data_IF_689028573938
#
_entry.id   IF_689028573938
#
_cell.length_a   1.000
_cell.length_b   1.000
_cell.length_c   1.000
_cell.angle_alpha   90.00
_cell.angle_beta   90.00
_cell.angle_gamma   90.00
#
_symmetry.space_group_name_H-M   'P 1'
#
loop_
_entity.id
_entity.type
_entity.pdbx_description
1 polymer ?
#
# COMPACT_ATOMS: atom_id res chain seq x y z
N UNK A 1 -0.40 -35.76 -12.29
CA UNK A 1 0.83 -34.55 -12.82
C UNK A 1 -0.01 -33.66 -13.83
N UNK A 2 -1.43 -34.19 -14.89
CA UNK A 2 -1.60 -32.82 -15.28
C UNK A 2 -2.63 -31.92 -14.43
N UNK A 3 -3.10 -32.10 -13.22
CA UNK A 3 -3.52 -31.33 -12.61
C UNK A 3 -2.53 -30.14 -11.35
N UNK A 4 -1.36 -31.20 -11.35
CA UNK A 4 0.17 -29.86 -10.96
C UNK A 4 0.24 -29.00 -12.17
N UNK A 5 0.65 -29.72 -13.40
CA UNK A 5 1.09 -28.94 -14.47
C UNK A 5 0.00 -27.49 -14.73
N UNK A 6 -1.07 -27.89 -14.52
CA UNK A 6 -2.41 -27.09 -14.91
C UNK A 6 -2.29 -25.79 -13.53
N UNK A 7 -2.03 -26.02 -12.23
CA UNK A 7 -2.37 -25.27 -11.38
C UNK A 7 -0.71 -24.38 -11.68
N UNK A 8 0.30 -25.33 -12.20
CA UNK A 8 1.65 -24.36 -11.84
C UNK A 8 1.40 -22.95 -13.11
N UNK A 9 1.04 -23.22 -14.12
CA UNK A 9 0.34 -22.66 -15.56
C UNK A 9 -0.43 -21.61 -14.90
N UNK A 10 -1.72 -21.46 -14.37
CA UNK A 10 -2.38 -20.77 -13.47
C UNK A 10 -1.71 -20.01 -12.82
N UNK A 11 -0.95 -20.00 -11.83
CA UNK A 11 -0.03 -19.73 -10.70
C UNK A 11 1.39 -18.78 -11.55
N UNK A 12 1.57 -19.64 -12.60
CA UNK A 12 2.79 -18.47 -13.47
C UNK A 12 1.94 -17.60 -14.07
N UNK A 13 0.94 -17.55 -14.89
CA UNK A 13 0.04 -16.26 -15.34
C UNK A 13 -0.35 -16.11 -14.12
N UNK A 14 -0.90 -16.10 -13.22
CA UNK A 14 -1.51 -14.58 -12.65
C UNK A 14 -0.01 -14.02 -11.81
N UNK A 15 1.18 -14.86 -11.51
CA UNK A 15 2.33 -13.92 -11.32
C UNK A 15 2.48 -13.03 -12.58
N UNK A 16 2.56 -13.47 -13.36
CA UNK A 16 2.70 -12.15 -14.92
C UNK A 16 2.12 -11.22 -15.09
N UNK A 17 0.48 -11.56 -15.19
CA UNK A 17 -0.51 -10.78 -14.72
C UNK A 17 -0.06 -9.51 -13.38
N UNK A 18 0.07 -10.13 -12.64
CA UNK A 18 0.70 -9.07 -11.28
C UNK A 18 1.64 -7.95 -11.48
N UNK A 19 2.98 -8.75 -12.05
CA UNK A 19 4.28 -8.03 -12.26
C UNK A 19 4.01 -6.65 -13.66
N UNK A 20 3.29 -7.43 -14.73
CA UNK A 20 3.44 -6.80 -16.17
C UNK A 20 2.39 -5.22 -15.35
N UNK A 21 3.70 -4.49 -15.86
CA UNK A 21 3.07 -2.77 -15.81
C UNK A 21 3.06 -2.29 -13.88
N UNK A 22 4.25 -3.26 -13.32
CA UNK A 22 4.28 -2.59 -11.67
C UNK A 22 4.85 -1.58 -11.82
N UNK A 23 5.79 -0.90 -13.10
CA UNK A 23 5.89 0.59 -12.84
C UNK A 23 5.28 1.80 -13.45
N UNK A 24 3.88 1.18 -13.53
CA UNK A 24 2.61 2.10 -13.89
C UNK A 24 2.34 3.63 -13.59
N UNK A 25 3.55 4.09 -12.75
CA UNK A 25 3.36 5.51 -11.94
C UNK A 25 5.06 6.11 -12.23
N UNK A 26 5.64 5.33 -12.92
CA UNK A 26 7.41 5.65 -13.14
C UNK A 26 8.28 5.90 -12.01
N UNK A 27 7.47 5.12 -11.12
CA UNK A 27 8.13 5.17 -9.32
C UNK A 27 8.15 6.74 -8.73
N UNK A 28 7.08 7.18 -9.34
CA UNK A 28 6.01 8.21 -7.80
C UNK A 28 5.21 7.76 -6.85
N UNK A 29 5.17 6.44 -6.98
CA UNK A 29 4.84 5.27 -6.12
C UNK A 29 3.80 5.64 -4.75
N UNK A 30 2.63 6.59 -5.53
CA UNK A 30 1.67 6.95 -4.63
C UNK A 30 0.30 6.92 -5.58
N UNK A 31 -0.19 5.52 -5.83
CA UNK A 31 -1.58 5.48 -5.84
C UNK A 31 -2.10 6.88 -4.79
N UNK A 32 -3.23 7.29 -5.37
CA UNK A 32 -4.08 8.53 -5.03
C UNK A 32 -4.43 8.20 -3.23
N UNK A 33 -4.83 7.02 -3.00
CA UNK A 33 -5.15 6.49 -1.66
C UNK A 33 -3.72 6.62 -0.91
N UNK A 34 -2.79 5.80 -1.06
CA UNK A 34 -1.54 5.88 -0.49
C UNK A 34 -0.96 7.28 -0.33
N UNK A 35 -0.95 7.92 -1.50
CA UNK A 35 -0.42 9.92 -1.01
C UNK A 35 -1.56 10.37 -0.13
N UNK A 36 -2.82 10.13 0.07
CA UNK A 36 -3.54 10.38 0.99
C UNK A 36 -2.99 9.87 2.52
N UNK A 37 -2.71 8.63 2.64
CA UNK A 37 -2.64 8.09 3.74
C UNK A 37 -0.95 8.84 4.32
N UNK A 38 -0.33 9.21 3.33
CA UNK A 38 0.96 9.91 3.13
C UNK A 38 1.00 11.32 4.04
N UNK A 39 -0.04 12.22 3.13
CA UNK A 39 0.06 13.82 3.38
C UNK A 39 -1.14 13.48 5.10
N UNK A 40 -1.67 12.63 5.49
CA UNK A 40 -2.60 12.15 6.57
C UNK A 40 -1.14 12.37 8.05
N UNK A 41 -0.56 11.34 7.80
CA UNK A 41 0.58 10.75 8.42
C UNK A 41 1.78 11.69 8.80
N UNK A 42 1.68 12.47 7.59
CA UNK A 42 2.48 13.87 7.87
C UNK A 42 2.15 14.82 8.71
N UNK A 43 0.73 15.35 8.94
CA UNK A 43 0.31 16.35 9.91
C UNK A 43 -0.29 15.43 11.24
N UNK A 44 0.18 13.94 11.77
CA UNK A 44 0.31 13.90 13.20
C UNK A 44 1.80 14.55 13.70
N UNK A 45 0.98 14.86 15.08
CA UNK A 45 2.08 14.97 15.91
C UNK A 45 1.71 14.43 16.90
N UNK A 46 2.49 13.29 17.30
CA UNK A 46 2.35 12.80 18.39
C UNK A 46 2.37 13.87 20.10
N UNK A 47 2.30 14.75 20.17
CA UNK A 47 2.49 15.71 21.50
C UNK A 47 1.66 16.72 21.19
N UNK A 48 1.14 17.23 19.60
CA UNK A 48 0.59 18.19 19.53
C UNK A 48 -0.67 17.97 18.38
N UNK A 49 -1.17 16.89 17.75
CA UNK A 49 -1.76 16.68 17.14
C UNK A 49 -1.95 14.83 16.92
N UNK A 50 -2.63 14.47 17.44
CA UNK A 50 -2.55 12.99 17.84
C UNK A 50 -4.51 12.51 16.29
N UNK A 51 -5.19 13.37 16.28
CA UNK A 51 -5.72 12.95 15.43
C UNK A 51 -5.77 13.30 13.60
N UNK A 52 -6.33 12.01 12.96
CA UNK A 52 -5.73 12.08 11.70
C UNK A 52 -6.63 12.87 10.83
N UNK A 53 -8.11 13.41 11.64
CA UNK A 53 -8.97 13.66 10.87
C UNK A 53 -9.52 12.56 9.39
N UNK A 54 -9.34 11.87 9.88
CA UNK A 54 -9.08 10.37 8.37
C UNK A 54 -9.46 8.79 9.20
N UNK A 55 -10.84 8.32 9.07
CA UNK A 55 -11.37 7.53 9.77
C UNK A 55 -12.02 6.54 8.74
N UNK A 56 -11.70 6.76 6.51
CA UNK A 56 -11.72 5.58 6.29
C UNK A 56 -11.41 4.28 6.65
N UNK A 57 -10.43 4.16 7.07
CA UNK A 57 -9.83 2.62 7.80
C UNK A 57 -9.41 3.26 9.45
N UNK A 58 -9.12 1.82 10.23
CA UNK A 58 -8.61 2.09 11.73
C UNK A 58 -7.17 3.28 11.76
N UNK A 59 -6.95 3.86 12.26
CA UNK A 59 -6.24 5.05 12.67
C UNK A 59 -4.98 4.43 12.92
N UNK A 60 -4.70 2.94 13.54
CA UNK A 60 -3.34 2.30 14.01
C UNK A 60 -2.58 2.29 12.89
N UNK A 61 -2.56 2.31 11.31
CA UNK A 61 -1.80 2.56 10.14
C UNK A 61 -1.10 3.92 9.73
N UNK A 62 -2.15 5.01 10.37
CA UNK A 62 -1.47 5.99 10.09
C UNK A 62 -0.54 6.28 11.38
N UNK A 63 -0.18 6.29 12.28
CA UNK A 63 0.58 6.03 13.39
C UNK A 63 1.34 5.30 13.09
N UNK A 64 1.35 4.56 12.93
CA UNK A 64 3.05 3.31 12.56
C UNK A 64 3.45 4.10 11.17
N UNK A 65 3.09 4.38 10.24
CA UNK A 65 3.12 5.37 9.35
C UNK A 65 4.25 6.72 9.68
N UNK A 66 3.77 7.38 10.52
CA UNK A 66 4.40 8.27 11.16
C UNK A 66 5.64 8.04 12.06
N UNK A 67 5.68 7.18 13.05
CA UNK A 67 6.15 6.06 13.72
C UNK A 67 7.52 6.16 13.27
N UNK A 68 7.29 5.43 11.52
CA UNK A 68 8.80 5.23 10.98
C UNK A 68 9.07 6.39 10.00
N UNK A 69 8.15 7.01 9.63
CA UNK A 69 8.61 8.52 8.90
C UNK A 69 9.70 9.69 9.22
N UNK A 70 9.96 9.45 10.43
CA UNK A 70 10.48 10.59 11.86
C UNK A 70 12.11 9.82 11.27
#
# INVERSE_FOLDING_TARGET
MKNKIALILILLAAFFIRIYGINWDQGFHLHPDERMLIMVADRINFFKNFNPDFFNYGSLPVYILKGFSQ
#
